data_IF_303806358012
#
_entry.id   IF_303806358012
#
_cell.length_a   1.000
_cell.length_b   1.000
_cell.length_c   1.000
_cell.angle_alpha   90.00
_cell.angle_beta   90.00
_cell.angle_gamma   90.00
#
_symmetry.space_group_name_H-M   'P 1'
#
loop_
_entity.id
_entity.type
_entity.pdbx_description
1 polymer ?
#
# COMPACT_ATOMS: atom_id res chain seq x y z
N UNK A 1 -39.79 13.36 19.43
CA UNK A 1 -38.29 13.99 18.59
C UNK A 1 -37.55 12.90 18.71
N UNK A 2 -37.02 12.17 17.43
CA UNK A 2 -35.78 11.19 16.78
C UNK A 2 -34.84 11.73 17.03
N UNK A 3 -33.85 11.58 18.31
CA UNK A 3 -32.81 12.21 17.77
C UNK A 3 -31.79 11.41 16.68
N UNK A 4 -31.81 12.30 15.20
CA UNK A 4 -31.02 12.42 14.31
C UNK A 4 -29.46 11.63 14.85
N UNK A 5 -28.94 10.24 15.03
CA UNK A 5 -27.41 10.01 15.48
C UNK A 5 -26.86 10.38 14.58
N UNK A 6 -26.29 11.44 14.69
CA UNK A 6 -25.23 12.41 13.95
C UNK A 6 -23.84 11.01 13.24
N UNK A 7 -24.10 10.90 12.14
CA UNK A 7 -22.59 10.02 11.62
C UNK A 7 -21.91 9.97 11.71
N UNK A 8 -20.80 10.26 12.53
CA UNK A 8 -19.68 10.67 12.51
C UNK A 8 -18.10 9.48 11.68
N UNK A 9 -17.41 10.60 10.87
CA UNK A 9 -16.59 10.00 10.02
C UNK A 9 -15.70 8.58 11.33
N UNK A 10 -15.47 7.49 10.28
CA UNK A 10 -14.66 6.77 11.34
C UNK A 10 -13.50 7.31 11.72
N UNK A 11 -13.14 6.69 13.04
CA UNK A 11 -11.73 7.73 13.76
C UNK A 11 -10.77 6.39 13.55
N UNK A 12 -10.49 5.89 12.57
CA UNK A 12 -9.44 4.69 11.76
C UNK A 12 -8.19 5.27 12.17
N UNK A 13 -7.43 5.04 13.02
CA UNK A 13 -5.67 4.96 13.11
C UNK A 13 -5.95 7.02 13.28
N UNK A 14 -6.68 7.16 14.28
CA UNK A 14 -6.67 8.68 14.87
C UNK A 14 -7.18 8.61 16.02
N UNK A 15 -8.48 9.49 16.18
CA UNK A 15 -9.12 9.53 17.67
C UNK A 15 -10.05 10.73 17.16
N UNK A 16 -10.94 11.05 18.97
CA UNK A 16 -11.66 11.55 18.94
C UNK A 16 -10.83 12.85 20.07
N UNK A 17 -11.39 13.75 19.61
CA UNK A 17 -10.51 15.32 20.65
C UNK A 17 -12.21 15.63 21.28
N UNK A 18 -12.23 16.62 21.84
CA UNK A 18 -13.34 17.56 22.59
C UNK A 18 -13.86 18.43 21.43
N UNK A 19 -12.48 18.59 20.09
CA UNK A 19 -12.95 19.63 19.28
C UNK A 19 -13.26 19.09 17.96
N UNK A 20 -12.91 17.98 17.31
CA UNK A 20 -13.44 17.02 16.41
C UNK A 20 -12.93 15.52 16.52
N UNK A 21 -13.46 14.69 15.55
CA UNK A 21 -13.56 13.30 15.56
C UNK A 21 -12.28 13.64 13.92
N UNK A 22 -10.77 12.80 13.88
CA UNK A 22 -10.15 12.29 12.98
C UNK A 22 -10.00 10.98 12.61
N UNK A 23 -9.13 10.76 10.98
CA UNK A 23 -8.74 9.52 10.65
C UNK A 23 -7.70 9.83 10.26
N UNK A 24 -6.66 8.90 10.01
CA UNK A 24 -5.42 8.87 8.87
C UNK A 24 -5.07 7.97 8.19
N UNK A 25 -4.42 8.28 6.94
CA UNK A 25 -3.43 7.26 5.74
C UNK A 25 -1.98 7.92 6.54
N UNK A 26 -1.08 7.09 6.05
CA UNK A 26 0.29 7.25 5.69
C UNK A 26 0.20 8.65 4.80
N UNK A 27 -0.45 9.09 4.19
CA UNK A 27 -0.94 9.96 2.94
C UNK A 27 -1.42 11.46 3.56
N UNK A 28 -2.58 11.59 3.87
CA UNK A 28 -3.72 12.04 3.96
C UNK A 28 -4.22 11.80 5.47
N UNK A 29 -4.40 13.06 5.74
CA UNK A 29 -5.51 13.59 7.09
C UNK A 29 -6.75 14.03 7.50
N UNK A 30 -7.87 13.21 7.72
CA UNK A 30 -9.26 13.82 7.60
C UNK A 30 -10.14 14.26 9.04
N UNK A 31 -10.53 15.41 9.02
CA UNK A 31 -11.17 15.85 10.16
C UNK A 31 -12.50 15.86 9.91
N UNK A 32 -13.28 15.95 10.80
CA UNK A 32 -14.61 16.38 11.00
C UNK A 32 -14.70 17.29 12.32
N UNK A 33 -15.58 18.49 11.93
CA UNK A 33 -15.80 19.86 12.77
C UNK A 33 -17.02 19.95 12.89
N UNK A 34 -17.92 19.60 13.85
CA UNK A 34 -19.03 20.24 14.39
C UNK A 34 -18.72 21.68 14.04
N UNK A 35 -19.65 22.24 13.26
CA UNK A 35 -19.86 24.54 13.05
C UNK A 35 -21.17 24.14 13.74
N UNK A 36 -22.40 23.34 13.63
CA UNK A 36 -23.66 23.61 13.60
C UNK A 36 -24.69 24.52 12.63
N UNK A 37 -25.71 24.25 12.78
CA UNK A 37 -26.26 24.78 11.27
C UNK A 37 -26.30 25.86 10.69
N UNK A 38 -25.36 25.92 9.56
CA UNK A 38 -25.20 27.14 8.82
C UNK A 38 -24.97 26.25 7.57
N UNK A 39 -24.73 27.45 6.37
CA UNK A 39 -24.84 27.52 5.26
C UNK A 39 -23.27 27.14 4.62
N UNK A 40 -22.84 26.13 3.60
CA UNK A 40 -21.31 26.55 3.45
C UNK A 40 -20.77 27.93 2.88
N UNK A 41 -21.97 29.11 2.04
CA UNK A 41 -21.65 30.09 1.97
C UNK A 41 -20.85 30.53 3.75
N UNK A 42 -21.19 30.34 5.00
CA UNK A 42 -21.12 30.66 6.21
C UNK A 42 -19.64 30.59 6.70
N UNK A 43 -19.52 28.68 6.06
CA UNK A 43 -17.95 28.51 6.57
C UNK A 43 -16.98 29.34 5.79
N UNK A 44 -16.07 29.60 6.51
CA UNK A 44 -14.56 29.56 5.78
C UNK A 44 -13.39 28.41 6.20
N UNK A 45 -12.60 27.75 5.13
CA UNK A 45 -12.03 26.76 6.08
C UNK A 45 -10.85 27.75 5.16
N UNK A 46 -9.88 28.37 6.18
CA UNK A 46 -8.04 28.59 5.44
C UNK A 46 -7.37 27.53 6.36
N UNK A 47 -6.54 26.69 4.99
CA UNK A 47 -5.56 25.77 4.92
C UNK A 47 -4.08 26.36 4.25
N UNK A 48 -3.41 26.19 5.33
CA UNK A 48 -1.74 26.41 4.92
C UNK A 48 -1.14 25.52 5.15
N UNK A 49 0.09 25.80 4.91
CA UNK A 49 1.04 24.46 4.83
C UNK A 49 1.29 24.19 6.52
N UNK A 50 1.33 25.01 7.42
CA UNK A 50 1.14 24.91 8.87
C UNK A 50 0.27 24.87 9.50
N UNK A 51 -0.58 25.74 8.93
CA UNK A 51 -1.84 25.97 10.06
C UNK A 51 -3.44 25.83 9.65
N UNK A 52 -4.37 25.67 10.40
CA UNK A 52 -5.26 25.56 9.37
C UNK A 52 -6.60 26.61 10.71
N UNK A 53 -7.75 26.80 9.88
CA UNK A 53 -8.31 27.57 10.50
C UNK A 53 -9.67 27.57 10.07
N UNK A 54 -10.70 27.23 10.92
CA UNK A 54 -12.59 27.24 10.51
C UNK A 54 -13.37 28.27 11.24
N UNK A 55 -13.89 28.50 10.51
CA UNK A 55 -15.27 30.15 10.67
C UNK A 55 -16.02 29.98 10.47
N UNK A 56 -17.29 30.32 11.39
CA UNK A 56 -19.04 30.61 10.67
C UNK A 56 -19.12 31.62 11.18
N UNK A 57 -18.86 32.60 9.82
CA UNK A 57 -19.50 33.80 9.90
C UNK A 57 -17.93 34.62 10.87
N UNK A 58 -18.36 35.32 11.73
CA UNK A 58 -17.14 35.86 12.54
C UNK A 58 -16.67 35.42 13.41
N UNK A 59 -17.33 33.94 13.98
CA UNK A 59 -17.39 33.26 15.00
C UNK A 59 -15.87 31.79 14.28
N UNK A 60 -15.00 31.86 15.26
CA UNK A 60 -13.60 31.06 14.97
C UNK A 60 -13.79 29.44 15.69
N UNK A 61 -14.28 28.51 14.95
CA UNK A 61 -15.00 27.00 15.48
C UNK A 61 -13.69 26.18 15.93
N UNK A 62 -12.60 26.50 14.84
CA UNK A 62 -11.10 25.66 15.28
C UNK A 62 -10.24 26.73 14.61
N UNK A 63 -8.75 26.94 15.25
CA UNK A 63 -7.37 27.21 14.99
C UNK A 63 -6.36 26.66 15.87
N UNK A 64 -5.82 26.40 14.79
CA UNK A 64 -4.05 25.19 15.45
C UNK A 64 -3.04 25.81 14.19
N UNK A 65 -1.85 25.33 15.17
CA UNK A 65 -0.70 24.99 14.01
C UNK A 65 -1.01 23.45 13.57
N UNK A 66 -0.41 23.01 12.74
CA UNK A 66 -0.72 21.56 12.29
C UNK A 66 0.32 20.85 13.20
N UNK A 67 0.30 19.71 13.11
CA UNK A 67 1.55 18.60 13.74
C UNK A 67 2.37 18.80 12.52
N UNK A 68 2.36 18.64 11.26
CA UNK A 68 3.35 18.73 10.67
C UNK A 68 2.94 19.34 9.21
N UNK A 69 3.49 19.46 7.71
CA UNK A 69 3.46 20.05 7.00
C UNK A 69 2.10 19.68 6.00
N UNK A 70 1.24 19.72 5.38
CA UNK A 70 0.32 19.34 4.39
C UNK A 70 0.79 20.34 3.48
N UNK A 71 0.33 19.57 1.86
CA UNK A 71 0.16 20.62 0.55
C UNK A 71 -1.11 20.84 0.40
N UNK A 72 -1.29 22.40 1.01
CA UNK A 72 -2.95 23.16 1.42
C UNK A 72 -3.76 22.63 -0.56
N UNK A 73 -3.16 22.84 -1.57
CA UNK A 73 -3.36 22.90 -2.73
C UNK A 73 -4.29 21.14 -3.21
N UNK A 74 -3.77 20.38 -2.42
CA UNK A 74 -4.37 18.96 -2.55
C UNK A 74 -4.96 18.59 -1.64
N UNK A 75 -5.63 19.86 -0.61
CA UNK A 75 -6.35 19.41 0.65
C UNK A 75 -7.90 20.49 0.11
N UNK A 76 -9.12 19.67 0.66
CA UNK A 76 -10.31 20.25 0.40
C UNK A 76 -10.83 19.82 1.37
N UNK A 77 -12.10 20.54 1.60
CA UNK A 77 -13.52 20.61 2.52
C UNK A 77 -14.39 20.90 1.93
N UNK A 78 -15.75 19.97 2.60
CA UNK A 78 -16.99 20.17 2.38
C UNK A 78 -17.77 20.31 3.66
N UNK A 79 -19.69 20.49 3.43
CA UNK A 79 -19.60 21.10 4.53
C UNK A 79 -21.22 19.65 4.25
N UNK A 80 -21.31 18.72 5.41
CA UNK A 80 -22.12 17.73 5.54
C UNK A 80 -23.67 18.02 6.47
N UNK A 81 -24.18 17.66 6.12
CA UNK A 81 -25.51 17.49 6.33
C UNK A 81 -26.32 19.20 7.26
N UNK A 82 -25.36 19.73 6.64
CA UNK A 82 -25.68 21.65 6.83
C UNK A 82 -25.08 21.78 8.32
N UNK A 83 -24.14 20.84 8.95
CA UNK A 83 -23.57 21.35 10.51
C UNK A 83 -22.69 20.70 10.42
N UNK A 84 -21.59 20.13 9.91
CA UNK A 84 -20.16 19.50 9.71
C UNK A 84 -19.31 19.67 8.54
N UNK A 85 -17.83 20.37 8.93
CA UNK A 85 -17.49 20.42 8.37
C UNK A 85 -16.38 19.37 7.88
N UNK A 86 -16.35 18.72 7.22
CA UNK A 86 -15.07 17.94 6.75
C UNK A 86 -13.92 18.36 5.99
N UNK A 87 -12.85 18.16 6.15
CA UNK A 87 -12.16 18.49 5.61
C UNK A 87 -10.60 17.59 5.25
N UNK A 88 -10.25 16.87 4.09
CA UNK A 88 -9.42 16.24 3.86
C UNK A 88 -7.84 16.98 3.30
N UNK A 89 -6.73 16.93 4.41
CA UNK A 89 -5.41 17.50 4.13
C UNK A 89 -4.66 16.34 4.02
N UNK A 90 -4.00 16.38 2.20
CA UNK A 90 -2.70 15.42 2.12
C UNK A 90 -1.28 16.08 2.52
N UNK A 91 -0.74 14.99 3.36
CA UNK A 91 0.63 15.04 4.11
C UNK A 91 1.64 16.00 3.61
N UNK A 92 2.61 16.46 3.41
CA UNK A 92 3.79 16.99 2.87
C UNK A 92 4.80 15.69 2.73
N UNK A 93 4.47 14.50 3.56
CA UNK A 93 5.68 13.75 4.00
C UNK A 93 4.64 12.19 4.42
N UNK A 94 4.94 11.06 3.94
CA UNK A 94 4.56 9.82 4.73
C UNK A 94 4.45 9.68 5.60
N UNK A 95 3.70 9.84 6.69
CA UNK A 95 3.95 9.39 8.40
C UNK A 95 2.52 9.20 9.24
N UNK A 96 2.67 9.08 9.93
CA UNK A 96 1.63 8.79 11.12
C UNK A 96 1.68 9.90 12.25
N UNK A 97 0.45 10.83 12.31
CA UNK A 97 0.40 11.85 13.41
C UNK A 97 0.19 11.08 14.44
N UNK A 98 0.73 12.07 15.03
CA UNK A 98 0.16 11.90 16.81
C UNK A 98 -0.88 12.67 17.21
N UNK A 99 -0.97 14.09 16.46
CA UNK A 99 -2.40 14.65 16.64
C UNK A 99 -2.32 15.41 15.47
N UNK A 100 -3.43 16.32 15.42
CA UNK A 100 -3.92 17.15 13.80
C UNK A 100 -3.37 18.28 14.65
N UNK A 101 -3.64 19.14 15.66
CA UNK A 101 -3.07 20.47 15.86
C UNK A 101 -2.07 20.16 16.94
N UNK A 102 -1.29 21.01 17.16
CA UNK A 102 -0.23 21.10 18.64
C UNK A 102 -0.46 21.41 19.74
N UNK A 103 -0.88 20.34 20.28
CA UNK A 103 -0.82 20.75 21.52
C UNK A 103 -2.22 20.11 22.23
N UNK A 104 -2.44 19.32 21.18
CA UNK A 104 -4.14 18.85 21.44
C UNK A 104 -3.88 16.62 21.91
N UNK A 105 -4.48 16.04 22.31
CA UNK A 105 -4.60 14.69 22.86
C UNK A 105 -3.77 14.35 21.96
N UNK A 106 -2.38 13.40 22.04
CA UNK A 106 -1.58 12.40 21.20
C UNK A 106 -2.22 11.23 21.43
N UNK A 107 -2.43 10.44 20.24
CA UNK A 107 -2.54 8.75 20.13
C UNK A 107 -0.95 7.76 19.84
N UNK A 108 -1.21 7.11 20.27
CA UNK A 108 0.62 6.04 19.96
C UNK A 108 0.46 5.79 18.94
N UNK A 109 1.48 6.51 18.16
CA UNK A 109 1.31 5.79 16.20
C UNK A 109 1.71 4.85 16.20
N UNK A 110 2.61 4.09 17.14
CA UNK A 110 3.41 2.69 17.10
C UNK A 110 2.20 1.52 17.06
N UNK A 111 1.03 2.06 17.72
CA UNK A 111 -0.08 1.06 17.40
C UNK A 111 -1.10 0.79 16.59
N UNK A 112 -0.45 2.20 15.67
CA UNK A 112 -1.55 2.16 14.66
C UNK A 112 -1.29 1.41 13.75
N UNK A 113 -2.47 0.51 12.91
CA UNK A 113 -2.98 -0.51 12.06
C UNK A 113 -2.27 0.25 10.51
N UNK A 114 -0.62 -0.47 10.37
CA UNK A 114 -0.34 -0.32 8.87
C UNK A 114 0.16 -1.20 7.68
N UNK A 115 -1.09 -1.73 8.16
CA UNK A 115 -1.61 -3.25 6.89
C UNK A 115 -2.07 -2.13 5.46
N UNK A 116 -1.48 -2.06 4.76
CA UNK A 116 -1.88 -1.79 3.05
C UNK A 116 -2.16 -2.99 2.53
N UNK A 117 -2.97 -2.75 2.01
CA UNK A 117 -3.49 -4.03 0.83
C UNK A 117 -2.99 -4.15 0.32
N UNK A 118 -2.98 -5.37 -0.37
CA UNK A 118 -2.06 -5.98 -1.23
C UNK A 118 -2.25 -5.02 -2.62
N UNK A 119 -3.68 -4.57 -2.99
CA UNK A 119 -3.81 -4.12 -4.22
C UNK A 119 -3.56 -2.74 -4.13
N UNK A 120 -2.73 -1.91 -3.04
CA UNK A 120 -2.52 -0.30 -2.93
C UNK A 120 -1.28 -0.44 -3.54
N UNK A 121 0.03 -1.84 -3.75
CA UNK A 121 0.97 -1.65 -4.32
C UNK A 121 0.69 -2.18 -5.74
N UNK A 122 1.98 -1.11 -6.65
CA UNK A 122 2.33 -1.54 -8.17
C UNK A 122 2.65 -3.27 -8.14
N UNK A 123 2.13 -3.38 -9.49
CA UNK A 123 2.33 -5.15 -9.19
C UNK A 123 3.78 -5.48 -9.59
N UNK A 124 5.00 -4.74 -9.72
CA UNK A 124 6.09 -5.09 -9.35
C UNK A 124 6.10 -5.67 -7.75
N UNK A 125 6.12 -4.80 -7.03
CA UNK A 125 5.72 -4.55 -5.73
C UNK A 125 4.77 -5.95 -5.12
N UNK A 126 4.19 -6.04 -5.77
CA UNK A 126 2.63 -7.05 -5.27
C UNK A 126 3.44 -8.24 -5.44
N UNK A 127 4.14 -8.54 -6.77
CA UNK A 127 4.98 -10.20 -7.18
C UNK A 127 5.96 -9.77 -6.06
N UNK A 128 6.98 -9.43 -5.69
CA UNK A 128 8.14 -9.14 -4.43
C UNK A 128 7.38 -10.10 -3.44
N UNK A 129 6.30 -9.54 -3.05
CA UNK A 129 5.77 -9.40 -1.84
C UNK A 129 4.83 -10.80 -1.57
N UNK A 130 4.59 -11.49 -2.90
CA UNK A 130 3.81 -12.81 -3.33
C UNK A 130 4.84 -13.54 -3.30
N UNK A 131 6.17 -13.33 -3.63
CA UNK A 131 7.25 -14.36 -3.66
C UNK A 131 8.07 -14.53 -2.29
N UNK A 132 7.69 -13.62 -1.23
CA UNK A 132 8.32 -13.84 0.25
C UNK A 132 7.13 -14.50 0.67
N UNK A 133 5.74 -14.09 0.82
CA UNK A 133 4.84 -14.77 2.14
C UNK A 133 4.81 -15.86 1.21
N UNK A 134 5.44 -16.71 0.14
CA UNK A 134 4.94 -17.77 -0.31
C UNK A 134 6.70 -18.82 0.08
N UNK A 135 7.89 -18.38 -0.02
CA UNK A 135 9.35 -18.10 0.55
C UNK A 135 9.33 -18.95 1.85
N UNK A 136 8.65 -17.89 2.54
CA UNK A 136 8.22 -18.11 4.40
C UNK A 136 7.53 -19.31 4.76
N UNK A 137 6.19 -19.27 3.50
CA UNK A 137 5.88 -20.77 4.12
C UNK A 137 6.09 -22.21 3.59
N UNK A 138 7.09 -22.00 2.88
CA UNK A 138 7.91 -23.14 2.23
C UNK A 138 8.80 -23.45 3.00
N UNK A 139 9.38 -22.90 3.49
CA UNK A 139 10.61 -22.32 4.96
C UNK A 139 10.14 -22.95 6.40
N UNK A 140 9.01 -22.22 6.65
CA UNK A 140 8.06 -23.43 7.71
C UNK A 140 7.63 -24.77 7.45
N UNK A 141 7.28 -24.89 6.30
CA UNK A 141 7.05 -26.28 5.92
C UNK A 141 8.32 -27.49 5.67
N UNK A 142 9.64 -26.98 5.20
CA UNK A 142 10.48 -26.91 5.24
C UNK A 142 10.85 -27.81 3.42
N UNK A 143 10.25 -26.90 3.06
CA UNK A 143 9.65 -27.23 1.46
C UNK A 143 10.77 -26.43 0.59
N UNK A 144 11.15 -26.58 -0.88
CA UNK A 144 12.11 -25.99 -1.23
C UNK A 144 11.36 -24.81 -1.53
N UNK A 145 12.65 -23.20 -1.58
CA UNK A 145 12.03 -22.25 -2.03
C UNK A 145 11.51 -21.72 -3.66
N UNK A 146 10.86 -20.94 -3.83
CA UNK A 146 10.66 -20.38 -5.37
C UNK A 146 11.65 -20.57 -6.39
N UNK A 147 12.65 -19.86 -5.79
CA UNK A 147 14.09 -20.07 -6.61
C UNK A 147 14.40 -21.22 -6.78
N UNK A 148 14.46 -22.34 -5.58
CA UNK A 148 14.68 -23.47 -6.13
C UNK A 148 14.01 -24.74 -6.39
N UNK A 149 12.32 -24.25 -6.69
CA UNK A 149 11.56 -25.17 -7.30
C UNK A 149 11.68 -24.42 -9.15
N UNK A 150 11.89 -23.36 -9.60
CA UNK A 150 12.50 -22.72 -10.52
C UNK A 150 13.76 -23.44 -11.09
N UNK A 151 14.74 -23.17 -10.59
CA UNK A 151 15.71 -24.09 -10.26
C UNK A 151 16.25 -25.58 -11.14
N UNK A 152 14.77 -26.07 -9.60
CA UNK A 152 14.83 -27.50 -10.25
C UNK A 152 14.23 -28.19 -11.60
N UNK A 153 12.87 -27.33 -11.99
CA UNK A 153 12.39 -27.50 -13.22
C UNK A 153 13.00 -26.84 -14.27
N UNK A 154 14.10 -25.51 -14.53
CA UNK A 154 14.55 -25.78 -15.69
C UNK A 154 15.68 -26.86 -15.63
N UNK A 155 16.47 -27.86 -14.67
CA UNK A 155 17.59 -28.54 -14.60
C UNK A 155 16.56 -29.69 -15.05
N UNK A 156 15.49 -30.11 -14.71
CA UNK A 156 14.64 -31.07 -15.46
C UNK A 156 14.25 -30.72 -16.95
N UNK A 157 13.97 -29.87 -16.77
CA UNK A 157 13.93 -29.23 -18.39
C UNK A 157 15.67 -29.19 -19.52
N UNK A 158 16.30 -29.38 -19.16
CA UNK A 158 17.63 -29.43 -19.92
C UNK A 158 17.99 -30.77 -19.44
N UNK A 159 17.77 -31.57 -18.84
CA UNK A 159 17.94 -33.19 -18.34
C UNK A 159 17.22 -33.90 -19.55
N UNK A 160 15.81 -33.27 -20.12
CA UNK A 160 14.92 -33.75 -21.06
C UNK A 160 15.20 -33.27 -22.54
N UNK A 161 16.49 -32.46 -22.60
CA UNK A 161 16.54 -31.49 -23.84
C UNK A 161 17.28 -32.71 -25.50
N UNK A 162 17.13 -32.16 -26.26
CA UNK A 162 17.93 -32.41 -27.41
C UNK A 162 19.00 -32.80 -27.27
N UNK A 163 19.96 -33.90 -27.58
CA UNK A 163 21.49 -33.79 -27.31
C UNK A 163 21.69 -34.21 -25.90
N UNK A 164 20.59 -33.84 -24.58
CA UNK A 164 21.03 -34.54 -23.31
C UNK A 164 21.79 -35.69 -22.95
N UNK A 165 23.23 -36.28 -22.45
CA UNK A 165 23.26 -37.65 -22.20
C UNK A 165 22.14 -38.31 -21.50
N UNK A 166 21.64 -37.52 -20.59
CA UNK A 166 20.55 -37.77 -19.24
C UNK A 166 19.04 -38.00 -20.28
N UNK A 167 18.88 -37.60 -21.48
CA UNK A 167 17.67 -37.87 -22.31
C UNK A 167 17.21 -38.87 -22.13
N UNK A 168 15.22 -39.26 -21.61
CA UNK A 168 15.28 -40.83 -21.25
C UNK A 168 15.25 -41.27 -19.92
N UNK A 169 16.02 -40.91 -18.94
CA UNK A 169 15.97 -41.29 -17.93
C UNK A 169 15.25 -40.55 -16.92
N UNK A 170 14.74 -40.61 -15.70
CA UNK A 170 13.85 -40.06 -14.72
C UNK A 170 15.42 -38.93 -13.82
N UNK A 171 14.53 -37.79 -13.66
CA UNK A 171 15.44 -36.97 -13.38
C UNK A 171 15.66 -37.29 -11.64
N UNK A 172 16.72 -37.20 -11.32
CA UNK A 172 17.51 -37.30 -10.16
C UNK A 172 18.68 -36.21 -9.54
N UNK A 173 17.58 -35.26 -8.57
CA UNK A 173 18.31 -34.13 -8.46
C UNK A 173 19.35 -34.27 -7.27
N UNK A 174 19.88 -35.44 -7.00
CA UNK A 174 21.10 -35.90 -5.57
C UNK A 174 22.31 -35.40 -6.93
N UNK A 175 22.20 -35.84 -8.56
CA UNK A 175 23.25 -35.83 -9.18
C UNK A 175 23.59 -34.87 -9.16
N UNK A 176 23.12 -33.29 -8.95
CA UNK A 176 23.56 -32.39 -9.36
C UNK A 176 24.70 -31.40 -8.02
N UNK A 177 25.30 -31.38 -7.97
CA UNK A 177 26.34 -30.44 -6.95
C UNK A 177 25.91 -29.10 -7.16
N UNK A 178 24.99 -28.55 -6.51
CA UNK A 178 24.82 -26.89 -6.81
C UNK A 178 25.16 -26.16 -5.92
N UNK A 179 26.28 -25.73 -6.05
CA UNK A 179 26.97 -24.13 -4.93
C UNK A 179 26.21 -23.25 -4.79
N UNK A 180 25.16 -23.00 -5.53
CA UNK A 180 24.51 -21.68 -5.30
C UNK A 180 23.29 -21.25 -6.38
N UNK A 181 22.40 -19.83 -6.05
CA UNK A 181 21.60 -19.70 -6.86
C UNK A 181 22.28 -19.11 -8.59
N UNK A 182 21.26 -19.53 -9.51
CA UNK A 182 21.79 -19.35 -10.89
C UNK A 182 21.30 -18.27 -11.45
N UNK A 183 21.74 -17.46 -11.99
CA UNK A 183 21.84 -16.10 -12.56
C UNK A 183 20.66 -15.61 -13.19
N UNK A 184 19.95 -14.58 -13.09
CA UNK A 184 19.08 -14.46 -14.54
C UNK A 184 19.45 -14.44 -15.84
N UNK A 185 20.36 -13.73 -15.42
CA UNK A 185 20.89 -14.06 -17.33
C UNK A 185 20.65 -15.13 -18.10
N UNK A 186 20.75 -16.34 -17.10
CA UNK A 186 21.43 -17.12 -17.60
C UNK A 186 19.87 -18.33 -17.81
N UNK A 187 18.83 -17.40 -17.20
CA UNK A 187 17.10 -18.00 -16.96
C UNK A 187 16.71 -17.37 -18.55
N UNK A 188 16.82 -16.22 -18.73
CA UNK A 188 16.34 -15.31 -20.23
C UNK A 188 17.46 -15.90 -21.53
N UNK A 189 18.59 -16.04 -21.07
CA UNK A 189 19.22 -17.11 -22.36
C UNK A 189 18.40 -18.34 -22.57
N UNK A 190 18.31 -18.92 -22.02
CA UNK A 190 17.97 -19.90 -21.91
C UNK A 190 16.27 -19.88 -21.96
N UNK A 191 15.39 -19.07 -22.09
CA UNK A 191 14.02 -18.97 -22.33
C UNK A 191 14.02 -18.67 -23.94
N UNK A 192 15.03 -17.48 -23.91
CA UNK A 192 14.87 -16.98 -25.38
C UNK A 192 15.60 -18.21 -26.35
N UNK A 193 16.67 -19.47 -25.82
CA UNK A 193 16.60 -20.48 -26.70
C UNK A 193 15.57 -20.99 -27.56
N UNK A 194 14.49 -21.42 -25.86
CA UNK A 194 13.43 -21.67 -26.25
C UNK A 194 12.51 -21.25 -27.27
N UNK A 195 12.47 -20.38 -26.91
CA UNK A 195 11.57 -19.40 -27.97
C UNK A 195 11.97 -19.42 -28.94
N UNK A 196 13.04 -19.55 -29.53
CA UNK A 196 13.74 -19.47 -30.81
C UNK A 196 13.45 -21.12 -31.76
N UNK A 197 13.91 -22.13 -30.66
CA UNK A 197 14.02 -23.38 -30.53
C UNK A 197 12.37 -23.39 -31.36
N UNK A 198 11.22 -23.12 -30.63
CA UNK A 198 9.72 -23.47 -30.89
C UNK A 198 9.03 -22.61 -32.32
N UNK A 199 9.95 -21.27 -32.43
CA UNK A 199 9.83 -20.76 -33.58
C UNK A 199 10.15 -21.45 -35.15
N UNK A 200 11.44 -21.58 -34.86
CA UNK A 200 12.03 -22.63 -36.18
C UNK A 200 11.29 -23.96 -36.29
N UNK A 201 11.14 -24.60 -35.36
CA UNK A 201 10.04 -26.08 -35.66
C UNK A 201 8.45 -25.51 -35.98
N UNK A 202 7.89 -24.16 -36.27
CA UNK A 202 6.20 -24.31 -36.61
C UNK A 202 7.19 -23.09 -38.07
N UNK A 203 7.85 -22.95 -38.62
CA UNK A 203 8.50 -22.45 -39.85
C UNK A 203 8.62 -23.27 -40.96
N UNK A 204 9.13 -24.51 -40.14
CA UNK A 204 9.66 -26.01 -41.23
C UNK A 204 8.77 -26.62 -42.00
N UNK A 205 7.26 -26.81 -41.81
CA UNK A 205 6.29 -27.14 -42.69
C UNK A 205 5.91 -25.99 -43.64
N UNK A 206 6.50 -25.94 -45.04
CA UNK A 206 5.84 -26.02 -46.09
C UNK A 206 6.47 -27.01 -47.32
#
# INVERSE_FOLDING_TARGET
MHAVSARHISTWNGAVTDKYYWSQSLQEVTLEIEVGNCKASDVKVDISATRLTVMRGEETVLVGKLHEKVLPEESIWHLEDEHQVIISMQKSRENWWKCVLEGDPEIDTTKVESTRKMEEYDGETQGAIRKIMFDQNQKLQGKPSSDQLRTAEMMKDAWNAEGSPFRGTEFDPTMLNLSGPVGEDFFKAMEEKRIQGARERQGGSQ
#
